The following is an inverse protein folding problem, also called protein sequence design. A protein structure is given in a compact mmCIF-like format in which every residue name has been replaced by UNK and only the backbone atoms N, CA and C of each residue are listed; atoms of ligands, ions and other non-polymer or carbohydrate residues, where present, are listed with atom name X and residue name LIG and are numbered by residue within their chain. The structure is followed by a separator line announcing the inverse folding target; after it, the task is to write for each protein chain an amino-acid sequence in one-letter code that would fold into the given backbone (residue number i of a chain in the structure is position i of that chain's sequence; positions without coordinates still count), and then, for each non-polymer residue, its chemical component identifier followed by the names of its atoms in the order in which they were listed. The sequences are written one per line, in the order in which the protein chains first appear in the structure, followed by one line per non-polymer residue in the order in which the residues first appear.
data_IF_180863137833
#
_entry.id   IF_180863137833
#
_cell.length_a   1.000
_cell.length_b   1.000
_cell.length_c   1.000
_cell.angle_alpha   90.00
_cell.angle_beta   90.00
_cell.angle_gamma   90.00
#
_symmetry.space_group_name_H-M   'P 1'
#
loop_
_entity.id
_entity.type
_entity.pdbx_description
1 polymer ?
#
# COMPACT_ATOMS: atom_id res chain seq x y z
N UNK A 1 16.86 -2.86 -8.31
CA UNK A 1 17.34 -1.56 -8.08
C UNK A 1 17.05 -1.77 -6.77
N UNK A 2 18.22 -1.50 -5.77
CA UNK A 2 18.32 -1.61 -4.47
C UNK A 2 19.02 -2.64 -4.11
N UNK A 3 18.64 -3.15 -2.80
CA UNK A 3 19.63 -4.40 -1.70
C UNK A 3 19.05 -5.78 -2.49
N UNK A 4 18.10 -6.19 -3.01
CA UNK A 4 17.29 -7.19 -2.92
C UNK A 4 16.75 -7.86 -2.40
N UNK A 5 16.30 -7.01 -1.36
CA UNK A 5 15.30 -8.29 0.26
C UNK A 5 14.01 -8.06 -0.07
N UNK A 6 13.84 -6.47 -1.21
CA UNK A 6 12.00 -6.34 -1.09
C UNK A 6 11.05 -7.84 -0.65
N UNK A 7 11.50 -8.47 -1.61
CA UNK A 7 10.60 -9.68 -1.84
C UNK A 7 10.61 -10.24 -0.53
N UNK A 8 12.22 -10.58 0.16
CA UNK A 8 12.02 -11.22 1.74
C UNK A 8 11.42 -10.41 2.51
N UNK A 9 11.29 -9.18 2.72
CA UNK A 9 10.26 -8.41 3.74
C UNK A 9 8.93 -8.15 3.51
N UNK A 10 8.70 -8.46 2.28
CA UNK A 10 7.03 -8.96 2.01
C UNK A 10 6.39 -10.09 2.44
N UNK A 11 7.30 -11.04 2.18
CA UNK A 11 7.19 -12.61 2.38
C UNK A 11 7.24 -12.32 4.15
N UNK A 12 7.88 -11.87 4.71
CA UNK A 12 8.14 -12.38 6.17
C UNK A 12 7.01 -11.26 6.83
N UNK A 13 6.62 -9.89 6.64
CA UNK A 13 5.40 -9.40 6.44
C UNK A 13 3.94 -10.24 6.76
N UNK A 14 3.71 -10.86 5.32
CA UNK A 14 2.97 -11.92 4.89
C UNK A 14 2.80 -12.94 5.92
N UNK A 15 3.89 -13.66 6.63
CA UNK A 15 4.34 -14.81 7.32
C UNK A 15 3.12 -14.44 8.72
N UNK A 16 4.15 -13.07 9.05
CA UNK A 16 3.69 -12.36 10.15
C UNK A 16 2.04 -12.41 10.37
N UNK A 17 1.14 -11.92 9.39
CA UNK A 17 0.04 -11.18 9.30
C UNK A 17 -0.76 -13.02 9.55
N UNK A 18 -0.43 -14.08 8.87
CA UNK A 18 -1.36 -15.34 8.66
C UNK A 18 -0.43 -15.66 10.08
N UNK A 19 0.56 -15.46 10.82
CA UNK A 19 0.65 -16.41 12.66
C UNK A 19 -0.24 -15.42 13.30
N UNK A 20 -0.05 -14.15 13.06
CA UNK A 20 -1.43 -13.31 13.92
C UNK A 20 -2.57 -13.83 13.50
N UNK A 21 -3.44 -14.15 12.76
CA UNK A 21 -4.32 -14.35 12.30
C UNK A 21 -4.51 -15.62 13.19
N UNK A 22 -3.91 -16.57 13.15
CA UNK A 22 -3.80 -18.36 13.30
C UNK A 22 -4.19 -18.33 15.25
N UNK A 23 -2.94 -16.84 16.02
CA UNK A 23 -3.23 -16.69 17.37
C UNK A 23 -4.27 -16.71 17.83
N UNK A 24 -5.24 -15.63 16.97
CA UNK A 24 -6.19 -14.83 17.78
C UNK A 24 -7.28 -14.72 16.75
N UNK A 25 -8.39 -14.30 16.84
CA UNK A 25 -9.83 -13.81 15.94
C UNK A 25 -8.70 -11.98 15.61
N UNK A 26 -8.85 -12.03 14.60
CA UNK A 26 -8.54 -10.21 14.53
C UNK A 26 -9.61 -9.77 14.77
N UNK A 27 -9.12 -8.44 14.93
CA UNK A 27 -10.37 -7.22 15.56
C UNK A 27 -11.48 -7.06 14.27
N UNK A 28 -13.11 -7.03 14.73
CA UNK A 28 -13.78 -6.99 13.58
C UNK A 28 -14.22 -5.32 13.35
N UNK A 29 -13.58 -4.55 14.35
CA UNK A 29 -13.84 -2.70 13.72
C UNK A 29 -12.93 -2.66 13.08
N UNK A 30 -13.09 -1.51 11.41
CA UNK A 30 -11.92 -1.88 10.53
C UNK A 30 -10.53 -1.04 10.57
N UNK A 31 -10.70 0.18 11.79
CA UNK A 31 -9.81 0.76 12.26
C UNK A 31 -9.25 0.37 13.11
N UNK A 32 -9.38 -0.47 14.15
CA UNK A 32 -8.65 -1.52 15.38
C UNK A 32 -8.00 -2.41 13.85
N UNK A 33 -8.59 -3.29 13.47
CA UNK A 33 -7.87 -4.12 12.74
C UNK A 33 -6.03 -3.47 11.89
N UNK A 34 -6.72 -2.48 11.27
CA UNK A 34 -5.77 -1.56 10.66
C UNK A 34 -5.04 -1.11 11.54
N UNK A 35 -4.69 -0.53 12.59
CA UNK A 35 -4.06 -0.25 13.61
C UNK A 35 -3.56 -1.22 14.27
N UNK A 36 -4.08 -2.61 14.40
CA UNK A 36 -3.23 -3.72 15.03
C UNK A 36 -2.21 -4.67 13.65
N UNK A 37 -2.44 -4.42 12.34
CA UNK A 37 -1.63 -4.44 11.51
C UNK A 37 -0.24 -3.43 11.43
N UNK A 38 -0.76 -2.50 11.67
CA UNK A 38 0.24 -1.39 11.74
C UNK A 38 1.65 -1.62 12.61
N UNK A 39 0.94 -1.43 13.99
CA UNK A 39 2.17 -2.29 15.16
C UNK A 39 2.56 -3.39 15.16
N UNK A 40 1.87 -4.79 13.78
CA UNK A 40 2.42 -5.98 13.60
C UNK A 40 3.41 -6.05 12.79
N UNK A 41 3.35 -4.86 11.60
CA UNK A 41 4.57 -4.79 10.16
C UNK A 41 5.31 -3.71 10.73
N UNK A 42 5.56 -2.67 11.80
CA UNK A 42 6.18 -1.80 12.11
C UNK A 42 7.54 -3.06 13.20
N UNK A 43 7.05 -3.87 13.80
CA UNK A 43 7.70 -4.79 14.71
C UNK A 43 8.04 -6.04 13.60
N UNK A 44 7.34 -6.32 12.82
CA UNK A 44 8.04 -7.62 12.22
C UNK A 44 8.11 -7.53 10.54
N UNK A 45 7.96 -6.89 9.68
CA UNK A 45 8.13 -6.36 8.32
C UNK A 45 10.07 -5.97 8.05
N UNK A 46 10.18 -5.16 8.86
CA UNK A 46 11.72 -4.27 9.40
C UNK A 46 11.93 -3.82 7.81
N UNK A 47 13.06 -3.07 7.16
CA UNK A 47 13.44 -1.78 6.63
C UNK A 47 12.59 -0.98 6.37
N UNK A 48 12.60 -0.10 5.42
CA UNK A 48 12.02 1.13 5.18
C UNK A 48 10.26 0.83 4.80
N UNK A 49 10.17 -0.11 4.22
CA UNK A 49 9.17 -0.69 3.90
C UNK A 49 7.83 -1.26 5.17
N UNK A 50 8.40 -1.54 6.19
CA UNK A 50 7.66 -2.02 7.32
C UNK A 50 7.22 -0.42 8.50
N UNK A 51 8.19 0.34 8.40
CA UNK A 51 7.91 1.91 8.63
C UNK A 51 6.62 2.49 7.91
N UNK A 52 7.16 2.43 6.76
CA UNK A 52 5.66 3.37 5.79
C UNK A 52 4.58 2.09 5.25
N UNK A 53 4.42 1.12 5.17
CA UNK A 53 3.50 0.24 5.72
C UNK A 53 2.52 0.52 7.02
N UNK A 54 3.63 0.98 8.07
CA UNK A 54 3.16 1.21 9.55
C UNK A 54 2.75 2.60 9.28
N UNK A 55 2.78 3.53 9.18
CA UNK A 55 2.60 5.13 8.92
C UNK A 55 1.43 4.98 8.27
N UNK A 56 1.33 4.28 6.74
CA UNK A 56 0.21 4.09 6.19
C UNK A 56 -1.30 3.77 7.03
N UNK A 57 -0.83 2.65 7.46
CA UNK A 57 -1.78 2.02 8.24
C UNK A 57 -2.18 2.51 9.17
N UNK A 58 -1.77 3.18 10.15
CA UNK A 58 -2.04 4.19 11.05
C UNK A 58 -2.62 4.79 11.08
N UNK A 59 -2.58 5.86 10.04
CA UNK A 59 -3.20 6.91 9.19
C UNK A 59 -4.98 6.81 8.85
N UNK A 60 -4.77 5.45 7.83
CA UNK A 60 -6.07 4.83 7.57
C UNK A 60 -6.87 4.69 8.49
N UNK A 61 -6.45 4.15 9.35
CA UNK A 61 -6.82 3.66 10.40
C UNK A 61 -8.12 5.06 11.29
N UNK A 62 -7.97 5.88 10.78
CA UNK A 62 -8.12 7.54 11.90
C UNK A 62 -9.67 7.87 11.04
N UNK A 63 -9.71 7.84 9.73
CA UNK A 63 -10.89 8.26 8.82
C UNK A 63 -11.86 6.58 9.28
N UNK A 64 -11.62 5.63 10.07
CA UNK A 64 -12.67 3.97 10.07
C UNK A 64 -13.42 4.28 11.55
N UNK A 65 -12.76 5.56 12.14
CA UNK A 65 -13.16 5.03 13.43
C UNK A 65 -14.30 5.22 14.10
N UNK A 66 -15.19 5.83 13.20
CA UNK A 66 -16.51 6.44 13.60
C UNK A 66 -17.45 5.62 12.45
N UNK A 67 -16.81 5.66 11.13
CA UNK A 67 -17.61 5.21 10.26
C UNK A 67 -16.59 4.09 9.01
N UNK A 68 -17.39 2.92 8.79
CA UNK A 68 -16.67 2.36 7.97
C UNK A 68 -17.22 2.05 6.32
N UNK A 69 -18.23 3.00 5.67
CA UNK A 69 -18.79 3.03 4.64
C UNK A 69 -17.56 3.28 3.60
N UNK A 70 -18.41 2.87 2.29
CA UNK A 70 -17.41 3.31 1.60
C UNK A 70 -16.93 4.28 1.19
N UNK A 71 -16.97 5.65 1.17
CA UNK A 71 -16.14 6.66 1.07
C UNK A 71 -14.99 6.81 2.39
N UNK A 72 -15.35 6.18 3.35
CA UNK A 72 -14.46 6.50 4.19
C UNK A 72 -13.42 5.65 3.95
N UNK A 73 -13.57 4.54 2.88
CA UNK A 73 -12.12 4.05 2.54
C UNK A 73 -11.38 4.34 1.44
N UNK A 74 -12.39 5.57 1.11
CA UNK A 74 -11.80 6.34 -0.18
C UNK A 74 -10.63 7.54 0.67
N UNK A 75 -10.91 7.88 1.94
CA UNK A 75 -10.62 8.91 2.52
C UNK A 75 -9.05 7.97 3.44
N UNK A 76 -9.77 6.72 3.64
CA UNK A 76 -8.86 6.39 4.87
C UNK A 76 -7.68 6.05 3.79
N UNK A 77 -7.69 5.55 2.51
CA UNK A 77 -6.72 5.72 1.63
C UNK A 77 -6.01 6.84 0.91
N UNK A 78 -6.03 8.08 1.36
CA UNK A 78 -5.85 9.21 0.67
C UNK A 78 -5.16 9.50 2.33
N UNK A 79 -5.92 9.39 3.27
CA UNK A 79 -4.72 9.60 4.75
C UNK A 79 -3.57 8.67 5.01
N UNK A 80 -3.67 7.42 4.53
CA UNK A 80 -2.71 6.92 4.37
C UNK A 80 -0.90 6.99 3.51
N UNK A 81 -1.66 7.85 2.24
CA UNK A 81 -0.95 8.39 1.14
C UNK A 81 -0.39 9.85 1.86
N UNK A 82 -1.13 10.29 2.31
CA UNK A 82 -0.67 11.60 3.05
C UNK A 82 0.52 11.50 3.85
N UNK A 83 0.61 10.61 5.34
CA UNK A 83 1.20 10.14 5.58
C UNK A 83 2.52 9.74 5.20
N UNK A 84 2.44 8.89 4.34
CA UNK A 84 3.46 8.55 3.80
C UNK A 84 4.73 9.41 3.04
N UNK A 85 3.76 9.92 2.09
CA UNK A 85 4.62 11.26 1.66
C UNK A 85 5.35 12.29 2.75
N UNK A 86 4.09 12.41 4.08
CA UNK A 86 4.71 13.85 5.29
C UNK A 86 6.09 13.10 5.72
N UNK A 87 6.09 12.16 5.50
CA UNK A 87 7.57 11.51 6.89
C UNK A 87 7.92 10.54 6.03
N UNK A 88 7.92 9.57 4.70
CA UNK A 88 8.51 9.34 4.15
C UNK A 88 9.71 10.17 2.91
N UNK A 89 8.77 11.27 2.64
CA UNK A 89 9.69 12.12 2.29
C UNK A 89 9.44 12.05 0.10
N UNK A 90 8.94 11.08 -0.11
CA UNK A 90 8.26 10.38 -1.27
C UNK A 90 6.93 10.97 -2.14
N UNK A 91 7.56 11.53 -3.35
CA UNK A 91 5.90 11.99 -4.03
C UNK A 91 5.83 10.86 -5.23
N UNK A 92 4.59 11.08 -5.40
CA UNK A 92 4.16 10.13 -6.91
C UNK A 92 4.89 10.85 -8.04
N UNK A 93 5.89 10.11 -8.81
CA UNK A 93 6.72 10.38 -9.68
C UNK A 93 8.11 9.71 -9.30
N UNK A 94 8.39 9.29 -8.03
CA UNK A 94 9.57 9.22 -7.29
C UNK A 94 10.14 8.07 -7.67
N UNK A 95 9.23 7.19 -8.11
CA UNK A 95 9.91 5.56 -8.60
C UNK A 95 9.65 4.55 -7.27
N UNK A 96 8.75 4.92 -6.56
CA UNK A 96 8.70 4.02 -5.20
C UNK A 96 6.94 3.36 -5.01
N UNK A 97 6.57 2.51 -4.20
CA UNK A 97 5.44 2.36 -4.08
C UNK A 97 3.99 3.53 -3.64
N UNK A 98 4.51 4.54 -3.65
CA UNK A 98 3.61 5.68 -3.77
C UNK A 98 2.48 5.29 -4.85
N UNK A 99 3.49 5.65 -6.03
CA UNK A 99 3.12 5.54 -7.74
C UNK A 99 1.77 4.56 -7.45
N UNK A 100 1.83 3.15 -6.86
CA UNK A 100 1.22 2.57 -7.37
C UNK A 100 -0.07 2.78 -6.24
N UNK A 101 0.49 2.81 -4.78
CA UNK A 101 -0.87 3.43 -4.04
C UNK A 101 -1.49 4.62 -4.56
N UNK A 102 -0.94 5.74 -5.06
CA UNK A 102 -1.98 7.03 -5.62
C UNK A 102 -2.45 6.48 -6.69
N UNK A 103 -2.10 5.89 -7.64
CA UNK A 103 -2.72 5.62 -8.94
C UNK A 103 -4.10 4.66 -8.59
N UNK A 104 -3.72 3.49 -7.32
CA UNK A 104 -5.21 3.16 -6.75
C UNK A 104 -5.80 4.23 -6.12
N UNK A 105 -5.26 4.94 -5.07
CA UNK A 105 -6.72 5.69 -4.82
C UNK A 105 -7.18 7.06 -5.81
N UNK A 106 -6.71 7.01 -6.50
CA UNK A 106 -7.56 8.12 -7.76
C UNK A 106 -8.71 7.08 -8.48
N UNK A 107 -8.55 5.80 -8.61
CA UNK A 107 -9.36 5.18 -8.77
C UNK A 107 -10.99 4.67 -7.76
N UNK A 108 -10.50 4.37 -6.32
CA UNK A 108 -10.98 4.51 -5.25
C UNK A 108 -11.87 5.80 -4.87
N UNK A 109 -11.30 6.91 -5.00
CA UNK A 109 -12.63 7.92 -5.12
C UNK A 109 -13.86 7.94 -5.65
N UNK A 110 -13.99 7.00 -6.46
CA UNK A 110 -15.21 6.63 -7.04
C UNK A 110 -16.82 6.45 -6.06
N UNK A 111 -15.24 5.72 -4.95
CA UNK A 111 -16.55 5.01 -3.29
C UNK A 111 -16.90 6.18 -2.87
N UNK A 112 -17.15 7.19 -3.36
CA UNK A 112 -17.39 8.74 -2.66
C UNK A 112 -19.09 8.31 -3.59
N UNK A 113 -19.20 8.53 -4.43
CA UNK A 113 -20.48 8.27 -5.36
C UNK A 113 -21.20 7.38 -4.86
N UNK A 114 -22.78 7.92 -4.83
CA UNK A 114 -23.63 7.08 -4.33
C UNK A 114 -24.37 6.25 -5.24
N UNK A 115 -23.90 4.92 -4.45
CA UNK A 115 -24.35 3.48 -5.36
C UNK A 115 -22.99 3.18 -6.11
N UNK A 116 -22.09 3.27 -5.91
CA UNK A 116 -20.80 2.86 -6.25
C UNK A 116 -20.85 1.39 -5.81
N UNK A 117 -20.40 0.61 -7.13
CA UNK A 117 -19.95 -1.00 -6.81
C UNK A 117 -18.66 -1.39 -6.07
N UNK A 118 -18.53 -1.65 -5.50
CA UNK A 118 -16.95 -1.89 -4.59
C UNK A 118 -16.32 -2.60 -5.40
N UNK A 119 -16.88 -3.75 -5.94
CA UNK A 119 -15.88 -4.84 -6.48
C UNK A 119 -15.28 -4.22 -7.96
N UNK A 120 -16.27 -3.45 -8.64
CA UNK A 120 -15.46 -2.82 -10.05
C UNK A 120 -15.02 -1.76 -9.45
N UNK A 121 -14.78 -0.75 -8.58
CA UNK A 121 -13.95 0.28 -8.30
C UNK A 121 -13.04 -0.31 -7.81
N UNK A 122 -12.77 -1.65 -6.56
CA UNK A 122 -11.48 -2.55 -6.72
C UNK A 122 -10.61 -2.70 -7.87
N UNK A 123 -11.42 -3.44 -8.71
CA UNK A 123 -10.88 -4.10 -9.81
C UNK A 123 -10.36 -2.92 -10.71
N UNK A 124 -10.84 -1.61 -10.83
CA UNK A 124 -10.08 -1.19 -11.25
C UNK A 124 -9.12 -0.03 -10.79
N UNK A 125 -8.97 0.18 -9.51
CA UNK A 125 -7.93 0.36 -8.56
C UNK A 125 -6.94 -0.84 -8.52
N UNK A 126 -6.34 -2.08 -8.48
CA UNK A 126 -5.95 -2.93 -8.60
C UNK A 126 -5.60 -2.73 -10.92
N UNK A 127 -6.13 -2.88 -11.48
CA UNK A 127 -5.55 -2.28 -12.82
C UNK A 127 -4.66 -1.12 -13.01
N UNK A 128 -5.27 -0.20 -12.25
CA UNK A 128 -3.89 1.40 -11.97
C UNK A 128 -3.04 0.90 -11.16
N UNK A 129 -3.07 0.26 -10.37
CA UNK A 129 -2.13 0.32 -9.01
C UNK A 129 -0.75 -1.04 -10.15
N UNK A 130 -1.25 -1.77 -10.97
CA UNK A 130 -0.42 -2.68 -11.65
C UNK A 130 0.15 -2.10 -12.86
N UNK A 131 -0.46 -1.07 -13.38
CA UNK A 131 0.17 0.07 -14.42
C UNK A 131 0.65 0.95 -14.47
N UNK A 132 0.33 1.42 -12.93
CA UNK A 132 1.72 2.08 -12.22
C UNK A 132 2.52 1.45 -11.61
N UNK A 133 2.50 0.30 -11.45
CA UNK A 133 3.85 -0.05 -11.14
C UNK A 133 4.79 -0.45 -12.08
N UNK A 134 3.91 -1.13 -13.20
CA UNK A 134 4.63 -1.18 -14.78
C UNK A 134 5.47 0.24 -15.09
N UNK A 135 4.63 1.03 -14.84
CA UNK A 135 5.43 2.37 -15.64
C UNK A 135 6.52 2.90 -14.83
N UNK A 136 6.75 2.54 -13.58
CA UNK A 136 8.13 3.03 -12.88
C UNK A 136 9.46 2.04 -13.33
N UNK A 137 9.15 1.57 -13.95
CA UNK A 137 10.79 0.89 -14.94
C UNK A 137 11.43 2.20 -15.78
N UNK A 138 10.25 3.27 -15.90
CA UNK A 138 10.93 4.40 -17.48
C UNK A 138 10.80 5.16 -16.27
N UNK A 139 10.79 5.58 -14.70
CA UNK A 139 11.33 6.70 -14.07
C UNK A 139 12.47 6.54 -13.09
N UNK A 140 13.03 8.04 -13.11
CA UNK A 140 13.86 7.80 -12.37
C UNK A 140 13.71 7.99 -10.57
N UNK A 141 14.72 7.73 -10.27
CA UNK A 141 14.51 7.49 -8.98
C UNK A 141 14.67 8.43 -7.98
N UNK A 142 13.52 9.45 -7.10
CA UNK A 142 13.76 10.67 -6.45
C UNK A 142 13.90 9.97 -5.13
N UNK A 143 14.03 9.09 -4.88
CA UNK A 143 13.80 8.65 -3.35
C UNK A 143 14.38 6.82 -3.44
N UNK A 144 14.51 6.35 -1.81
CA UNK A 144 14.77 4.93 -1.69
C UNK A 144 15.88 5.05 -1.79
N UNK A 145 16.00 3.67 -2.00
CA UNK A 145 17.82 2.80 -2.26
C UNK A 145 18.14 2.74 -3.61
N UNK A 146 17.10 3.04 -4.16
CA UNK A 146 16.90 2.75 -5.78
C UNK A 146 17.84 4.73 -6.36
N UNK A 147 17.35 5.71 -5.56
CA UNK A 147 17.92 6.46 -6.49
C UNK A 147 19.64 6.62 -6.01
N UNK A 148 20.55 5.57 -5.85
CA UNK A 148 21.65 5.65 -5.45
C UNK A 148 22.04 5.01 -6.55
N UNK A 149 21.55 4.51 -7.95
CA UNK A 149 21.80 4.23 -8.81
C UNK A 149 21.58 4.57 -9.82
N UNK A 150 22.44 5.11 -11.08
CA UNK A 150 22.13 5.85 -12.43
C UNK A 150 21.10 4.98 -13.14
N UNK A 151 19.50 5.94 -13.52
CA UNK A 151 18.59 5.43 -14.35
C UNK A 151 18.51 4.25 -15.33
N UNK A 152 20.03 4.18 -15.78
CA UNK A 152 20.55 3.58 -16.63
C UNK A 152 20.47 1.83 -16.26
N UNK A 153 20.53 1.84 -14.97
CA UNK A 153 20.36 0.79 -14.77
C UNK A 153 19.00 0.10 -14.20
N UNK A 154 18.25 0.85 -14.46
CA UNK A 154 16.74 0.65 -13.42
C UNK A 154 15.90 -0.26 -14.49
N UNK A 155 16.41 -0.93 -14.83
CA UNK A 155 15.63 -2.13 -16.18
C UNK A 155 14.07 -2.33 -16.02
N UNK A 156 13.64 -2.93 -14.31
CA UNK A 156 12.96 -3.34 -13.96
C UNK A 156 11.86 -2.46 -13.39
N UNK A 157 10.69 -2.93 -13.07
CA UNK A 157 9.49 -1.84 -11.62
C UNK A 157 10.24 -1.88 -10.85
N UNK A 158 9.77 -0.99 -9.78
CA UNK A 158 9.93 -1.01 -8.68
C UNK A 158 9.44 -1.72 -8.06
N UNK A 159 10.22 -2.79 -7.09
CA UNK A 159 9.71 -3.74 -6.00
C UNK A 159 8.66 -3.56 -5.22
N UNK A 160 8.69 -2.17 -4.64
CA UNK A 160 7.60 -1.92 -3.48
C UNK A 160 6.32 -1.52 -4.25
N UNK A 161 6.30 -0.92 -5.61
CA UNK A 161 5.31 -0.59 -6.43
C UNK A 161 4.36 -1.94 -6.72
N UNK A 162 5.39 -2.84 -7.20
CA UNK A 162 4.87 -4.27 -7.37
C UNK A 162 4.22 -4.95 -6.01
N UNK A 163 4.97 -4.99 -5.31
CA UNK A 163 4.39 -5.18 -3.78
C UNK A 163 3.21 -4.78 -3.90
N UNK A 164 2.96 -3.34 -3.92
CA UNK A 164 1.30 -2.39 -3.60
C UNK A 164 0.39 -3.44 -4.27
N UNK A 165 0.69 -3.64 -5.66
CA UNK A 165 -0.31 -4.09 -6.80
C UNK A 165 -0.56 -5.31 -6.65
N UNK A 166 0.39 -6.06 -5.99
CA UNK A 166 -0.13 -7.54 -5.80
C UNK A 166 -0.73 -7.54 -4.43
N UNK A 167 -0.54 -6.93 -2.93
CA UNK A 167 -1.37 -6.33 -1.76
C UNK A 167 -3.38 -6.17 -2.20
N UNK A 168 -3.42 -5.24 -3.31
CA UNK A 168 -4.14 -5.09 -3.44
C UNK A 168 -5.03 -6.35 -4.48
N UNK A 169 -4.33 -6.64 -5.55
CA UNK A 169 -4.92 -7.89 -6.10
C UNK A 169 -5.64 -8.73 -5.05
N UNK A 170 -4.83 -9.14 -4.07
CA UNK A 170 -4.77 -9.88 -2.72
C UNK A 170 -6.14 -9.47 -2.23
N UNK A 171 -6.25 -8.13 -2.07
CA UNK A 171 -7.97 -7.74 -1.30
C UNK A 171 -8.72 -7.88 -2.38
N UNK A 172 -9.14 -7.87 -2.98
CA UNK A 172 -9.94 -8.10 -4.45
C UNK A 172 -10.31 -9.17 -4.07
N UNK A 173 -9.59 -10.40 -4.75
CA UNK A 173 -9.39 -11.81 -4.53
C UNK A 173 -10.17 -12.20 -3.28
N UNK A 174 -9.79 -11.84 -2.07
CA UNK A 174 -10.26 -12.31 -0.87
C UNK A 174 -11.47 -11.59 -0.89
N UNK A 175 -12.18 -10.44 -1.70
CA UNK A 175 -13.55 -10.08 -1.41
C UNK A 175 -14.64 -10.37 -2.51
N UNK A 176 -14.39 -11.79 -3.29
CA UNK A 176 -15.31 -12.47 -4.21
C UNK A 176 -15.12 -13.33 -3.86
#
# INVERSE_FOLDING_TARGET
AGDGDCGHTHARAARAIQEWVRARPPPAAPAQLLSALADLLLEKMGGSSGALYGLFLTAAARPLHNRNDLPMWADAMDAGIEAMQRYGGAAPGDRTMLDSLWAAAQALHALRSPGADLLQVLATAVQSAEAAAEATRHMEAGAGRASYISSAQLLQPDPGAVAVAAVLKAVLEGLR
#
